data_IF_812870365547
#
_entry.id   IF_812870365547
#
_cell.length_a   1.000
_cell.length_b   1.000
_cell.length_c   1.000
_cell.angle_alpha   90.00
_cell.angle_beta   90.00
_cell.angle_gamma   90.00
#
_symmetry.space_group_name_H-M   'P 1'
#
loop_
_entity.id
_entity.type
_entity.pdbx_description
1 polymer ?
#
# COMPACT_ATOMS: atom_id res chain seq x y z
N UNK A 1 -2.85 -18.29 7.73
CA UNK A 1 -2.90 -16.68 6.76
C UNK A 1 -2.72 -15.72 7.40
N UNK A 2 -0.95 -14.77 7.30
CA UNK A 2 -0.98 -13.59 7.96
C UNK A 2 -0.60 -12.87 7.04
N UNK A 3 -0.91 -12.70 5.97
CA UNK A 3 -0.46 -11.68 4.62
C UNK A 3 -0.68 -10.67 5.21
N UNK A 4 -0.36 -9.61 4.82
CA UNK A 4 1.11 -9.00 4.20
C UNK A 4 2.44 -9.17 5.66
N UNK A 5 2.18 -9.79 6.56
CA UNK A 5 3.26 -9.98 7.44
C UNK A 5 3.54 -11.30 7.38
N UNK A 6 5.42 -11.28 7.22
CA UNK A 6 5.91 -12.36 6.75
C UNK A 6 6.77 -12.93 7.82
N UNK A 7 6.56 -14.14 7.62
CA UNK A 7 7.68 -15.10 9.00
C UNK A 7 8.88 -14.71 8.90
N UNK A 8 9.49 -14.88 9.95
CA UNK A 8 11.49 -14.81 9.21
C UNK A 8 11.70 -15.57 8.06
N UNK A 9 10.72 -16.85 8.22
CA UNK A 9 10.80 -17.83 6.77
C UNK A 9 10.61 -16.95 5.49
N UNK A 10 9.24 -16.48 5.34
CA UNK A 10 8.94 -15.17 4.04
C UNK A 10 9.80 -14.27 4.44
N UNK A 11 10.48 -13.92 4.89
CA UNK A 11 11.55 -12.67 5.30
C UNK A 11 12.54 -12.91 4.16
N UNK A 12 13.09 -14.39 4.61
CA UNK A 12 13.85 -15.09 4.19
C UNK A 12 13.86 -15.35 2.46
N UNK A 13 13.11 -15.73 2.65
CA UNK A 13 12.51 -16.27 1.09
C UNK A 13 12.80 -14.97 0.14
N UNK A 14 11.87 -13.85 0.60
CA UNK A 14 12.24 -12.88 -0.03
C UNK A 14 13.28 -12.02 -0.39
N UNK A 15 13.89 -12.03 0.75
CA UNK A 15 15.76 -11.72 0.89
C UNK A 15 16.30 -12.34 -0.10
N UNK A 16 16.78 -13.59 -0.14
CA UNK A 16 17.51 -14.26 -1.17
C UNK A 16 16.74 -14.41 -2.48
N UNK A 17 15.97 -13.16 -2.86
CA UNK A 17 15.20 -13.51 -4.03
C UNK A 17 14.80 -14.81 -4.68
N UNK A 18 13.22 -15.36 -3.39
CA UNK A 18 12.91 -16.28 -3.93
C UNK A 18 13.30 -17.75 -4.16
N UNK A 19 14.67 -17.53 -3.95
CA UNK A 19 15.62 -19.06 -4.53
C UNK A 19 15.64 -20.08 -3.74
N UNK A 20 15.16 -19.85 -2.50
CA UNK A 20 15.44 -21.27 -1.65
C UNK A 20 14.42 -22.29 -1.77
N UNK A 21 15.01 -23.59 -1.04
CA UNK A 21 14.08 -24.52 -1.27
C UNK A 21 13.69 -25.26 -2.72
N UNK A 22 12.89 -26.37 -2.68
CA UNK A 22 12.96 -26.92 -3.99
C UNK A 22 12.58 -26.21 -4.91
N UNK A 23 12.64 -26.02 -6.16
CA UNK A 23 12.55 -25.70 -7.39
C UNK A 23 11.10 -26.41 -7.81
N UNK A 24 10.03 -25.83 -7.66
CA UNK A 24 8.43 -26.38 -7.92
C UNK A 24 8.47 -26.50 -9.66
N UNK A 25 7.25 -27.15 -10.28
CA UNK A 25 6.90 -27.11 -11.20
C UNK A 25 6.18 -26.34 -11.50
N UNK A 26 5.18 -26.13 -10.85
CA UNK A 26 4.64 -24.72 -10.43
C UNK A 26 4.31 -24.00 -9.53
N UNK A 27 5.27 -22.96 -9.47
CA UNK A 27 5.36 -22.31 -8.35
C UNK A 27 3.85 -21.11 -8.23
N UNK A 28 2.82 -21.77 -8.25
CA UNK A 28 1.67 -20.66 -7.99
C UNK A 28 0.72 -20.84 -7.19
N UNK A 29 0.05 -20.12 -6.85
CA UNK A 29 -0.83 -19.95 -5.93
C UNK A 29 -1.94 -18.81 -6.14
N UNK A 30 -3.32 -19.29 -6.02
CA UNK A 30 -4.87 -18.83 -6.35
C UNK A 30 -5.22 -17.81 -4.83
N UNK A 31 -5.38 -16.78 -5.32
CA UNK A 31 -6.14 -15.93 -4.13
C UNK A 31 -7.88 -15.46 -4.64
N UNK A 32 -8.68 -16.19 -3.87
CA UNK A 32 -10.20 -15.27 -4.27
C UNK A 32 -10.88 -14.62 -3.08
N UNK A 33 -11.40 -13.70 -3.22
CA UNK A 33 -12.39 -12.84 -1.53
C UNK A 33 -13.75 -12.59 -1.92
N UNK A 34 -14.40 -12.38 -1.18
CA UNK A 34 -15.63 -12.24 -1.40
C UNK A 34 -16.18 -11.57 0.14
N UNK A 35 -16.69 -10.44 0.11
CA UNK A 35 -17.31 -9.51 1.62
C UNK A 35 -18.44 -9.11 0.89
N UNK A 36 -19.17 -8.48 2.25
CA UNK A 36 -20.04 -7.24 2.53
C UNK A 36 -19.79 -6.48 3.02
N UNK A 37 -20.01 -4.94 2.84
CA UNK A 37 -19.42 -3.69 3.98
C UNK A 37 -20.97 -3.27 4.00
N UNK A 38 -20.89 -2.93 5.77
CA UNK A 38 -22.12 -2.01 6.29
C UNK A 38 -21.98 -1.02 6.50
N UNK A 39 -22.34 0.24 6.63
CA UNK A 39 -21.69 1.78 6.31
C UNK A 39 -23.01 2.05 7.21
N UNK A 40 -22.57 2.99 8.39
CA UNK A 40 -23.44 3.11 9.73
C UNK A 40 -24.50 4.00 9.00
N UNK A 41 -23.98 5.32 7.90
CA UNK A 41 -25.58 5.93 7.42
C UNK A 41 -24.80 5.98 5.89
N UNK A 42 -25.32 5.09 5.16
CA UNK A 42 -24.88 4.57 3.54
C UNK A 42 -25.43 5.37 3.01
N UNK A 43 -26.99 6.35 2.97
CA UNK A 43 -27.69 7.36 2.40
C UNK A 43 -26.93 8.79 2.97
N UNK A 44 -27.01 9.69 1.98
CA UNK A 44 -26.91 10.95 2.33
C UNK A 44 -28.55 11.88 2.90
N UNK A 45 -28.29 12.80 3.47
CA UNK A 45 -29.78 13.98 3.85
C UNK A 45 -30.53 13.81 2.62
N UNK A 46 -30.52 13.38 1.65
CA UNK A 46 -32.10 13.24 1.01
C UNK A 46 -32.32 11.68 0.56
N UNK A 47 -31.84 10.98 1.70
CA UNK A 47 -32.04 9.33 1.20
C UNK A 47 -31.17 8.96 0.08
N UNK A 48 -30.19 9.29 -0.85
CA UNK A 48 -29.61 8.63 -1.99
C UNK A 48 -28.68 7.81 -1.01
N UNK A 49 -28.81 6.85 -1.70
CA UNK A 49 -27.61 6.01 -1.29
C UNK A 49 -26.13 6.05 -1.66
N UNK A 50 -25.26 6.57 -1.01
CA UNK A 50 -24.30 7.40 -1.50
C UNK A 50 -22.86 5.87 -1.07
N UNK A 51 -22.78 4.70 -0.35
CA UNK A 51 -21.98 3.74 -0.55
C UNK A 51 -23.03 2.32 -1.69
N UNK A 52 -21.56 2.51 -2.91
CA UNK A 52 -23.00 1.59 -3.80
C UNK A 52 -22.79 0.02 -3.09
N UNK A 53 -23.67 -1.09 -2.92
CA UNK A 53 -23.98 -2.30 -2.74
C UNK A 53 -24.09 -2.57 -1.27
N UNK A 54 -24.42 -1.76 -0.54
CA UNK A 54 -23.78 -1.28 0.88
C UNK A 54 -24.66 -2.57 1.44
N UNK A 55 -24.17 -3.30 2.31
CA UNK A 55 -25.06 -4.98 3.03
C UNK A 55 -24.80 -5.79 1.79
N UNK A 56 -24.64 -5.45 0.53
CA UNK A 56 -24.67 -6.57 -0.68
C UNK A 56 -23.68 -7.57 -0.32
N UNK A 57 -23.95 -8.89 -1.07
CA UNK A 57 -22.56 -9.68 -1.27
C UNK A 57 -21.52 -9.57 -1.78
N UNK A 58 -20.34 -9.37 -2.26
CA UNK A 58 -19.47 -8.60 -3.76
C UNK A 58 -18.36 -9.72 -3.23
N UNK A 59 -18.11 -10.16 -4.80
CA UNK A 59 -16.36 -10.41 -5.24
C UNK A 59 -15.58 -9.33 -4.86
N UNK A 60 -14.65 -9.27 -3.97
CA UNK A 60 -13.60 -7.92 -3.72
C UNK A 60 -12.62 -8.20 -4.21
N UNK A 61 -12.08 -8.96 -4.87
CA UNK A 61 -11.07 -9.52 -5.98
C UNK A 61 -10.35 -10.86 -6.08
N UNK A 62 -9.35 -11.27 -6.78
CA UNK A 62 -8.66 -12.59 -6.72
C UNK A 62 -7.50 -12.06 -7.34
N UNK A 63 -6.60 -13.06 -6.89
CA UNK A 63 -4.97 -12.63 -7.01
C UNK A 63 -4.70 -13.84 -8.07
N UNK A 64 -3.64 -14.24 -8.70
CA UNK A 64 -2.87 -15.50 -9.37
C UNK A 64 -1.38 -14.86 -8.92
N UNK A 65 -0.65 -15.68 -7.98
CA UNK A 65 0.83 -15.25 -8.05
C UNK A 65 1.58 -16.41 -8.25
N UNK A 66 2.94 -15.91 -8.93
CA UNK A 66 3.87 -16.95 -9.12
C UNK A 66 5.16 -16.36 -8.07
N UNK A 67 5.67 -17.34 -7.60
CA UNK A 67 6.79 -16.90 -6.19
C UNK A 67 7.79 -18.31 -6.65
N UNK A 68 8.47 -18.10 -6.92
CA UNK A 68 9.99 -18.80 -6.62
C UNK A 68 10.98 -18.69 -7.52
N UNK A 69 12.39 -19.83 -7.69
CA UNK A 69 13.71 -19.68 -8.31
C UNK A 69 12.81 -19.88 -9.67
N UNK A 70 13.37 -18.92 -10.36
CA UNK A 70 13.70 -19.79 -11.58
C UNK A 70 15.68 -20.28 -12.13
N UNK A 71 16.38 -19.65 -11.65
CA UNK A 71 17.48 -20.45 -11.11
C UNK A 71 18.21 -20.05 -9.99
N UNK A 72 19.58 -20.94 -9.23
CA UNK A 72 19.49 -21.04 -8.43
C UNK A 72 20.28 -19.53 -7.77
N UNK A 73 19.82 -18.73 -8.21
CA UNK A 73 20.38 -16.83 -8.11
C UNK A 73 19.67 -16.30 -8.58
N UNK A 74 18.61 -16.56 -9.18
CA UNK A 74 17.46 -15.91 -10.01
C UNK A 74 15.91 -15.84 -9.92
N UNK A 75 14.97 -15.36 -8.93
CA UNK A 75 13.50 -15.86 -8.91
C UNK A 75 13.04 -14.79 -8.84
N UNK A 76 11.45 -14.67 -8.68
CA UNK A 76 10.69 -13.82 -8.22
C UNK A 76 9.51 -13.88 -7.74
N UNK A 77 8.69 -12.74 -7.75
CA UNK A 77 7.51 -12.99 -7.21
C UNK A 77 6.74 -12.06 -8.09
N UNK A 78 5.53 -12.45 -8.04
CA UNK A 78 4.20 -11.94 -9.54
C UNK A 78 2.56 -11.92 -8.88
N UNK A 79 2.41 -11.06 -8.80
CA UNK A 79 0.97 -10.80 -8.62
C UNK A 79 -0.53 -10.21 -9.61
N UNK A 80 -0.67 -11.03 -10.12
CA UNK A 80 -1.67 -11.10 -11.64
C UNK A 80 -3.03 -10.71 -10.48
N UNK A 81 -3.52 -9.33 -10.48
CA UNK A 81 -5.25 -9.30 -9.60
C UNK A 81 -5.92 -8.86 -10.72
N UNK A 82 -7.21 -9.26 -10.33
CA UNK A 82 -8.56 -9.22 -11.18
C UNK A 82 -9.77 -8.68 -9.85
N UNK A 83 -10.30 -7.78 -10.05
CA UNK A 83 -11.14 -7.43 -9.27
C UNK A 83 -12.60 -6.47 -9.97
N UNK A 84 -14.22 -6.51 -9.57
CA UNK A 84 -14.97 -5.95 -10.69
C UNK A 84 -15.27 -4.45 -9.72
N UNK A 85 -14.62 -3.95 -9.22
CA UNK A 85 -14.84 -2.82 -9.01
C UNK A 85 -14.73 -1.22 -8.93
N UNK A 86 -13.86 -1.39 -10.24
CA UNK A 86 -13.26 0.10 -11.50
C UNK A 86 -14.98 0.48 -11.43
N UNK A 87 -15.85 1.78 -10.02
CA UNK A 87 -17.09 2.06 -10.56
C UNK A 87 -16.78 3.24 -11.09
N UNK A 88 -17.89 3.60 -12.08
CA UNK A 88 -18.13 4.93 -12.46
C UNK A 88 -19.62 5.25 -11.75
N UNK A 89 -19.72 6.64 -11.72
CA UNK A 89 -21.10 7.22 -11.76
C UNK A 89 -21.70 7.06 -12.98
N UNK A 90 -23.04 6.96 -13.12
CA UNK A 90 -23.75 7.98 -14.19
C UNK A 90 -23.57 8.99 -14.56
N UNK A 91 -24.60 9.82 -15.34
CA UNK A 91 -24.54 11.00 -15.87
C UNK A 91 -25.49 11.50 -14.47
N UNK A 92 -25.86 10.64 -13.80
CA UNK A 92 -27.54 11.02 -12.60
C UNK A 92 -26.65 10.54 -11.43
N UNK A 93 -25.79 10.55 -11.24
CA UNK A 93 -24.58 10.15 -9.98
C UNK A 93 -24.84 8.80 -9.29
N UNK A 94 -25.57 7.60 -10.04
CA UNK A 94 -25.75 6.07 -9.41
C UNK A 94 -24.36 5.19 -9.97
N UNK A 95 -24.28 4.79 -8.49
CA UNK A 95 -22.89 3.87 -9.15
C UNK A 95 -23.44 3.06 -10.58
N UNK A 96 -22.40 3.26 -11.35
CA UNK A 96 -22.73 1.87 -12.21
C UNK A 96 -21.64 1.06 -12.15
N UNK A 97 -22.26 -0.28 -12.63
CA UNK A 97 -22.09 -1.11 -11.77
C UNK A 97 -20.13 -1.43 -12.87
N UNK A 98 -18.67 -1.87 -12.01
CA UNK A 98 -17.41 -1.24 -12.53
C UNK A 98 -17.52 -2.28 -13.76
N UNK A 99 -16.46 -1.17 -14.40
CA UNK A 99 -15.22 -2.18 -15.26
C UNK A 99 -14.58 -3.20 -14.96
N UNK A 100 -14.32 -4.25 -15.15
CA UNK A 100 -13.71 -5.39 -14.56
C UNK A 100 -12.11 -5.09 -14.85
N UNK A 101 -11.25 -5.11 -13.62
CA UNK A 101 -9.32 -4.66 -13.71
C UNK A 101 -9.17 -6.05 -13.64
N UNK A 102 -8.24 -6.35 -14.74
CA UNK A 102 -7.27 -7.32 -14.55
C UNK A 102 -6.13 -6.97 -15.13
N UNK A 103 -4.69 -7.24 -14.43
CA UNK A 103 -3.98 -6.83 -14.49
C UNK A 103 -2.45 -6.88 -13.85
N UNK A 104 -1.15 -6.93 -14.00
CA UNK A 104 -0.29 -6.93 -13.14
C UNK A 104 -0.23 -5.89 -11.72
N UNK A 105 -0.84 -6.84 -10.87
CA UNK A 105 -0.43 -5.89 -9.23
C UNK A 105 1.26 -5.59 -8.67
N UNK A 106 1.76 -6.66 -7.96
CA UNK A 106 3.05 -6.81 -7.61
C UNK A 106 4.03 -7.26 -8.49
N UNK A 107 5.49 -6.95 -8.82
CA UNK A 107 6.26 -7.83 -9.88
C UNK A 107 7.19 -6.92 -9.03
N UNK A 108 8.01 -8.25 -8.57
CA UNK A 108 9.32 -7.94 -7.56
C UNK A 108 10.36 -9.35 -8.25
N UNK A 109 11.29 -9.31 -8.71
CA UNK A 109 12.25 -10.39 -9.77
C UNK A 109 13.46 -9.68 -9.11
N UNK A 110 14.53 -10.67 -9.13
CA UNK A 110 16.05 -10.73 -8.03
C UNK A 110 16.93 -11.75 -8.74
N UNK A 111 17.93 -10.70 -8.79
CA UNK A 111 19.30 -11.72 -8.74
C UNK A 111 20.28 -11.50 -7.80
N UNK A 112 20.15 -12.60 -7.33
CA UNK A 112 20.77 -12.98 -5.59
C UNK A 112 21.89 -13.50 -5.68
N UNK A 113 23.25 -12.64 -4.83
CA UNK A 113 24.43 -13.76 -4.96
C UNK A 113 24.51 -13.93 -2.97
N UNK A 114 24.88 -14.69 -2.44
CA UNK A 114 24.89 -15.08 -1.42
C UNK A 114 26.67 -15.52 -0.61
N UNK A 115 26.94 -14.56 0.07
CA UNK A 115 28.92 -15.14 0.39
C UNK A 115 28.58 -15.74 2.14
N UNK A 116 28.93 -16.46 2.59
CA UNK A 116 29.35 -16.98 3.67
C UNK A 116 30.68 -17.06 3.82
N UNK A 117 31.66 -16.35 5.29
CA UNK A 117 32.88 -16.74 5.60
C UNK A 117 33.56 -18.24 5.75
N UNK A 118 34.89 -18.52 5.75
CA UNK A 118 35.14 -19.46 5.35
C UNK A 118 35.18 -20.01 6.81
N UNK A 119 35.23 -19.51 8.04
CA UNK A 119 35.28 -19.81 8.89
C UNK A 119 33.73 -20.22 9.90
N UNK A 120 32.45 -19.67 9.33
CA UNK A 120 31.00 -20.11 9.34
C UNK A 120 30.66 -20.79 8.77
N UNK A 121 29.19 -21.38 9.02
CA UNK A 121 27.84 -21.93 8.80
C UNK A 121 27.34 -21.23 8.03
N UNK A 122 27.14 -19.61 8.72
CA UNK A 122 25.85 -18.58 8.37
C UNK A 122 26.75 -17.76 7.58
N UNK A 123 25.15 -17.07 6.53
CA UNK A 123 25.75 -16.18 5.63
C UNK A 123 25.87 -14.94 5.76
N UNK A 124 26.99 -14.37 5.73
CA UNK A 124 27.35 -12.93 6.48
C UNK A 124 26.99 -11.94 5.94
N UNK A 125 26.35 -12.24 4.03
CA UNK A 125 26.10 -11.33 3.11
C UNK A 125 25.23 -11.85 2.34
N UNK A 126 23.94 -11.07 2.06
CA UNK A 126 22.96 -11.51 1.11
C UNK A 126 23.28 -9.89 0.26
N UNK A 127 23.12 -10.52 -0.74
CA UNK A 127 22.77 -8.81 -1.63
C UNK A 127 22.68 -9.41 -3.36
N UNK A 128 22.48 -7.87 -3.95
CA UNK A 128 21.47 -8.52 -5.16
C UNK A 128 20.79 -7.56 -6.07
N UNK A 129 20.23 -7.69 -7.33
CA UNK A 129 19.75 -6.56 -7.89
C UNK A 129 18.32 -7.05 -8.00
N UNK A 130 17.39 -6.01 -7.94
CA UNK A 130 16.05 -6.12 -7.78
C UNK A 130 15.45 -5.18 -9.42
N UNK A 131 13.91 -5.57 -10.26
CA UNK A 131 13.68 -4.97 -10.65
C UNK A 131 11.95 -5.48 -10.26
N UNK A 132 11.22 -4.25 -10.37
CA UNK A 132 9.75 -3.79 -9.24
C UNK A 132 9.14 -2.85 -10.04
N UNK A 133 7.65 -2.94 -9.97
CA UNK A 133 6.73 -2.12 -10.57
C UNK A 133 6.05 -1.65 -9.58
N UNK A 134 6.50 -1.34 -8.15
CA UNK A 134 5.80 -0.60 -7.03
C UNK A 134 6.97 0.06 -6.21
N UNK A 135 6.65 1.21 -5.60
CA UNK A 135 7.65 1.45 -4.77
C UNK A 135 7.42 0.76 -3.08
N UNK A 136 8.46 0.34 -2.83
CA UNK A 136 8.88 -0.64 -1.77
C UNK A 136 8.10 -2.02 -1.77
N UNK A 137 7.60 -2.02 -2.57
CA UNK A 137 7.19 -3.33 -3.13
C UNK A 137 8.39 -4.90 -2.38
N UNK A 138 9.28 -4.17 -2.59
CA UNK A 138 10.83 -4.99 -2.77
C UNK A 138 10.86 -4.89 -0.89
N UNK A 139 10.69 -4.51 -0.02
CA UNK A 139 10.78 -4.64 1.36
C UNK A 139 10.50 -5.99 2.17
N UNK A 140 11.42 -6.33 2.60
CA UNK A 140 11.25 -8.05 3.11
C UNK A 140 10.65 -8.33 4.46
N UNK A 141 10.37 -6.99 4.81
CA UNK A 141 9.57 -6.82 5.98
C UNK A 141 7.62 -6.81 5.64
N UNK A 142 7.57 -5.88 4.77
CA UNK A 142 6.35 -5.45 4.18
C UNK A 142 5.98 -4.54 5.65
N UNK A 143 6.38 -3.45 6.10
CA UNK A 143 6.42 -2.50 6.96
C UNK A 143 6.13 -1.21 6.26
N UNK A 144 6.41 -0.86 4.91
CA UNK A 144 6.24 0.01 3.69
C UNK A 144 5.12 -0.03 3.10
N UNK A 145 4.57 1.31 2.61
CA UNK A 145 2.84 1.48 2.20
C UNK A 145 3.00 0.57 0.79
N UNK A 146 3.58 -0.43 0.46
CA UNK A 146 3.24 -1.20 -0.98
C UNK A 146 1.82 -2.19 -1.14
N UNK A 147 1.67 -2.94 0.40
CA UNK A 147 0.72 -3.82 0.59
C UNK A 147 -0.71 -3.03 1.14
N UNK A 148 -0.27 -1.83 1.00
CA UNK A 148 -1.61 -0.95 2.18
C UNK A 148 -1.98 -0.80 3.26
N UNK A 149 -2.97 -0.35 3.52
CA UNK A 149 -2.69 -0.34 5.12
C UNK A 149 -4.78 -0.03 5.26
N UNK A 150 -5.40 -0.62 5.79
CA UNK A 150 -5.54 -1.81 5.77
C UNK A 150 -5.37 -2.79 4.96
N UNK A 151 -4.70 -4.12 4.92
CA UNK A 151 -4.11 -5.02 3.47
C UNK A 151 -5.40 -5.30 2.73
N UNK A 152 -6.46 -5.74 3.52
CA UNK A 152 -7.72 -5.90 2.78
C UNK A 152 -9.16 -5.01 3.88
N UNK A 153 -9.24 -3.99 3.19
CA UNK A 153 -10.35 -3.27 3.63
C UNK A 153 -11.69 -3.19 2.86
N UNK A 154 -13.00 -2.34 2.89
CA UNK A 154 -13.88 -2.10 2.28
C UNK A 154 -13.97 -2.13 0.63
N UNK A 155 -14.34 -2.70 -0.24
CA UNK A 155 -14.29 -2.24 -1.59
C UNK A 155 -14.87 -0.87 -2.37
N UNK A 156 -15.78 -0.86 -1.25
CA UNK A 156 -16.80 0.41 -1.48
C UNK A 156 -16.92 1.40 0.00
N UNK A 157 -16.32 2.77 0.18
CA UNK A 157 -16.57 3.86 0.91
C UNK A 157 -17.19 4.52 0.54
N UNK A 158 -17.34 5.65 1.69
CA UNK A 158 -18.21 6.79 0.91
C UNK A 158 -17.32 7.65 -0.22
N UNK A 159 -18.42 8.30 -1.13
CA UNK A 159 -17.86 8.51 -1.73
C UNK A 159 -16.67 9.79 -2.00
N UNK A 160 -16.82 10.63 -0.94
CA UNK A 160 -16.33 12.09 -0.62
C UNK A 160 -14.88 12.41 -0.26
N UNK A 161 -14.49 12.89 -0.62
CA UNK A 161 -12.91 12.84 -0.65
C UNK A 161 -11.80 11.93 -0.62
N UNK A 162 -10.89 11.51 -1.58
CA UNK A 162 -9.46 10.72 -1.26
C UNK A 162 -9.00 11.62 -0.02
N UNK A 163 -8.47 10.87 0.33
CA UNK A 163 -7.63 11.41 1.44
C UNK A 163 -6.40 11.64 1.18
N UNK A 164 -5.62 13.12 1.13
CA UNK A 164 -4.65 13.18 0.11
C UNK A 164 -3.35 11.38 1.15
N UNK A 165 -2.26 11.42 0.11
CA UNK A 165 -1.53 10.21 0.44
C UNK A 165 0.01 10.69 -0.31
N UNK A 166 0.80 10.34 0.46
CA UNK A 166 2.80 10.37 -0.37
C UNK A 166 2.69 9.90 -1.71
N UNK A 167 3.34 10.49 -1.99
CA UNK A 167 3.53 9.90 -3.52
C UNK A 167 3.96 8.27 -3.57
N UNK A 168 4.87 8.64 -2.46
CA UNK A 168 5.73 7.11 -2.08
C UNK A 168 4.42 5.65 -1.46
N UNK A 169 2.93 6.46 -1.15
CA UNK A 169 2.02 5.97 -0.42
C UNK A 169 1.26 5.50 -1.24
N UNK A 170 1.72 4.71 -2.49
CA UNK A 170 0.41 3.74 -3.15
C UNK A 170 0.34 4.28 -4.65
N UNK A 171 0.53 5.89 -4.84
CA UNK A 171 -0.28 6.45 -5.61
C UNK A 171 0.94 6.38 -7.34
N UNK A 172 2.07 5.43 -7.07
CA UNK A 172 2.98 4.88 -8.16
C UNK A 172 2.80 3.36 -8.67
N UNK A 173 2.04 2.74 -7.87
CA UNK A 173 1.62 1.24 -7.73
C UNK A 173 1.10 0.87 -9.29
N UNK A 174 2.12 0.00 -10.11
CA UNK A 174 1.45 -0.66 -10.93
C UNK A 174 1.82 0.64 -12.52
N UNK A 175 2.36 1.92 -11.99
CA UNK A 175 2.74 2.58 -13.00
C UNK A 175 4.66 3.09 -13.22
N UNK A 176 5.37 2.21 -12.13
CA UNK A 176 6.78 2.98 -12.64
C UNK A 176 7.24 1.53 -12.78
N UNK A 177 8.76 1.90 -13.59
CA UNK A 177 9.59 0.58 -13.52
C UNK A 177 10.77 0.66 -12.35
N UNK A 178 10.94 0.18 -11.29
CA UNK A 178 12.01 0.28 -10.12
C UNK A 178 13.65 -0.64 -10.61
N UNK A 179 14.64 -0.17 -10.40
CA UNK A 179 15.82 -0.72 -10.52
C UNK A 179 16.29 -0.60 -9.44
N UNK A 180 17.64 -1.51 -8.53
CA UNK A 180 18.10 -1.22 -7.43
C UNK A 180 18.89 -2.66 -7.34
N UNK A 181 19.60 -2.19 -6.14
CA UNK A 181 20.79 -3.15 -5.55
C UNK A 181 20.36 -2.83 -4.19
N UNK A 182 20.32 -4.33 -3.85
CA UNK A 182 20.56 -4.17 -2.05
C UNK A 182 21.65 -5.25 -1.77
N UNK A 183 21.26 -5.08 -0.35
CA UNK A 183 22.55 -6.19 0.74
C UNK A 183 21.84 -6.19 1.73
N UNK A 184 21.89 -7.51 2.59
CA UNK A 184 21.92 -7.87 4.29
C UNK A 184 22.87 -8.22 4.85
N UNK A 185 23.38 -7.40 5.56
CA UNK A 185 24.75 -8.19 5.95
C UNK A 185 24.49 -8.24 7.91
N UNK A 186 25.28 -9.62 7.92
CA UNK A 186 25.71 -10.16 9.21
C UNK A 186 24.07 -10.20 10.47
N UNK A 187 22.87 -10.48 9.16
CA UNK A 187 21.38 -10.56 9.34
C UNK A 187 21.23 -9.23 10.23
N UNK A 188 22.14 -8.46 9.94
CA UNK A 188 21.71 -7.29 11.04
C UNK A 188 21.18 -5.68 10.27
N UNK A 189 21.98 -5.63 9.03
CA UNK A 189 22.10 -4.25 8.40
C UNK A 189 21.38 -4.42 6.80
N UNK A 190 20.93 -3.83 6.25
CA UNK A 190 20.10 -3.91 5.64
C UNK A 190 20.10 -2.63 4.84
N UNK A 191 20.78 -2.65 3.90
CA UNK A 191 20.58 -1.24 2.31
C UNK A 191 19.99 -1.49 1.21
N UNK A 192 19.43 -0.67 0.63
CA UNK A 192 19.05 -0.48 -0.80
C UNK A 192 18.71 0.59 -1.53
N UNK A 193 19.06 0.78 -2.53
CA UNK A 193 19.26 1.95 -3.75
C UNK A 193 18.68 1.66 -4.52
N UNK A 194 17.65 2.63 -4.79
CA UNK A 194 16.94 2.01 -6.20
C UNK A 194 16.40 3.34 -6.93
N UNK A 195 16.42 2.87 -8.34
CA UNK A 195 16.06 4.20 -9.43
C UNK A 195 14.80 3.97 -9.89
N UNK A 196 13.72 4.85 -10.07
CA UNK A 196 12.50 5.23 -10.54
C UNK A 196 12.31 5.76 -11.93
N UNK A 197 11.48 4.93 -12.41
CA UNK A 197 10.73 5.58 -13.72
C UNK A 197 9.56 5.62 -14.04
N UNK A 198 8.85 6.26 -15.19
CA UNK A 198 7.84 5.86 -15.19
C UNK A 198 7.68 4.69 -16.53
N UNK A 199 6.81 3.53 -15.92
CA UNK A 199 6.96 2.10 -16.92
C UNK A 199 6.55 2.39 -17.82
N UNK A 200 7.37 3.01 -19.09
CA UNK A 200 6.95 2.84 -20.67
C UNK A 200 7.87 2.13 -21.71
N UNK A 201 8.23 2.09 -22.63
CA UNK A 201 8.82 1.37 -23.76
C UNK A 201 9.04 -0.04 -23.49
N UNK A 202 10.24 -0.15 -22.85
CA UNK A 202 10.61 -1.91 -22.59
C UNK A 202 10.08 -2.57 -21.34
N UNK A 203 9.47 -1.28 -20.21
CA UNK A 203 9.28 -1.83 -18.87
C UNK A 203 7.57 -1.81 -19.26
N UNK A 204 6.76 -1.05 -20.21
CA UNK A 204 5.50 -1.37 -20.29
C UNK A 204 4.96 -2.11 -19.84
N UNK A 205 5.33 -3.50 -19.79
CA UNK A 205 5.12 -4.96 -19.06
C UNK A 205 4.71 -4.53 -17.96
N UNK A 206 5.04 -3.81 -16.97
CA UNK A 206 5.07 -3.61 -15.59
C UNK A 206 3.88 -2.79 -15.13
N UNK A 207 3.59 -2.60 -16.31
CA UNK A 207 2.00 -1.52 -16.25
C UNK A 207 0.43 -2.66 -15.75
N UNK A 208 -0.41 -2.08 -15.00
CA UNK A 208 -1.39 -2.91 -15.01
C UNK A 208 -2.66 -2.54 -15.87
N UNK A 209 -2.03 -2.17 -17.47
CA UNK A 209 -2.96 -2.28 -18.54
C UNK A 209 -2.75 -0.50 -18.78
N UNK A 210 -3.00 0.43 -17.96
CA UNK A 210 -2.84 2.05 -18.42
C UNK A 210 -1.82 2.19 -19.77
N UNK A 211 -2.34 2.81 -20.53
CA UNK A 211 -1.67 3.21 -21.46
C UNK A 211 -1.18 5.49 -21.03
N UNK A 212 0.01 5.45 -21.08
CA UNK A 212 0.45 6.57 -19.79
C UNK A 212 0.40 7.91 -21.10
N UNK A 213 -0.10 7.25 -22.39
CA UNK A 213 -0.44 8.42 -23.52
C UNK A 213 -1.76 8.79 -23.40
N UNK A 214 -2.48 8.10 -22.87
CA UNK A 214 -3.93 8.31 -23.11
C UNK A 214 -4.31 8.54 -22.23
N UNK A 215 -3.54 7.78 -20.70
CA UNK A 215 -4.58 7.96 -19.24
C UNK A 215 -4.20 9.04 -18.69
N UNK A 216 -4.69 10.18 -18.32
CA UNK A 216 -4.53 11.16 -16.76
C UNK A 216 -4.97 10.73 -16.37
N UNK A 217 -4.87 9.63 -15.65
CA UNK A 217 -4.99 8.44 -14.44
C UNK A 217 -3.54 8.47 -14.10
N UNK A 218 -2.68 8.11 -15.05
CA UNK A 218 -1.43 7.50 -14.68
C UNK A 218 -0.17 8.88 -14.06
N UNK A 219 0.76 8.54 -13.31
CA UNK A 219 1.03 8.98 -12.41
C UNK A 219 3.03 9.34 -13.59
N UNK A 220 3.13 10.57 -13.95
CA UNK A 220 4.23 10.31 -15.25
C UNK A 220 5.55 10.88 -14.46
N UNK A 221 6.42 9.99 -14.23
CA UNK A 221 7.65 10.49 -13.63
C UNK A 221 9.08 11.13 -15.08
N UNK A 222 9.43 12.44 -14.62
CA UNK A 222 10.84 12.75 -15.43
C UNK A 222 11.90 11.79 -14.56
N UNK A 223 12.25 11.41 -15.97
CA UNK A 223 13.24 10.93 -16.03
C UNK A 223 13.61 10.04 -14.62
N UNK A 224 15.09 9.47 -14.02
CA UNK A 224 15.57 8.55 -12.88
C UNK A 224 15.07 8.85 -11.37
N UNK A 225 14.33 8.54 -10.69
CA UNK A 225 14.28 9.47 -9.19
C UNK A 225 14.43 8.30 -8.29
N UNK A 226 15.40 8.79 -7.44
CA UNK A 226 15.76 7.75 -5.98
C UNK A 226 14.75 7.40 -5.42
N UNK A 227 15.39 6.29 -4.47
CA UNK A 227 14.66 5.50 -3.62
C UNK A 227 15.77 5.18 -2.69
N UNK A 228 16.00 5.18 -1.08
CA UNK A 228 16.77 4.62 -0.72
C UNK A 228 15.96 3.58 0.50
N UNK A 229 17.00 2.99 1.56
CA UNK A 229 16.19 2.19 2.45
C UNK A 229 17.27 1.73 3.12
N UNK A 230 17.24 1.86 4.40
CA UNK A 230 18.15 1.51 5.75
C UNK A 230 17.15 0.66 6.90
N UNK A 231 17.92 -0.22 6.90
CA UNK A 231 17.27 -0.51 8.56
C UNK A 231 17.82 -1.86 9.32
N UNK A 232 17.77 -1.63 10.30
CA UNK A 232 18.64 -2.34 11.55
C UNK A 232 17.60 -3.72 12.01
N UNK A 233 18.10 -4.71 11.73
CA UNK A 233 17.37 -5.97 12.53
C UNK A 233 17.98 -6.70 13.10
N UNK A 234 17.13 -7.10 14.39
CA UNK A 234 17.84 -8.10 15.50
C UNK A 234 16.87 -8.92 15.66
N UNK A 235 17.43 -10.62 15.75
CA UNK A 235 16.46 -11.35 16.08
C UNK A 235 17.33 -12.09 17.29
N UNK A 236 16.27 -12.16 18.06
CA UNK A 236 16.58 -13.14 19.84
C UNK A 236 15.69 -14.61 19.79
N UNK A 237 15.78 -15.51 19.86
CA UNK A 237 15.08 -16.67 20.45
C UNK A 237 13.74 -16.57 19.67
N UNK A 238 12.57 -15.94 20.11
CA UNK A 238 11.43 -15.68 19.55
C UNK A 238 11.14 -14.78 18.68
N UNK A 239 11.66 -13.99 19.15
CA UNK A 239 12.03 -12.47 18.86
C UNK A 239 12.79 -11.59 18.05
N UNK A 240 12.03 -10.78 17.09
CA UNK A 240 12.29 -10.13 16.16
C UNK A 240 11.91 -8.57 15.96
N UNK A 241 13.15 -7.73 16.13
CA UNK A 241 12.81 -6.28 16.14
C UNK A 241 13.69 -5.76 14.76
N UNK A 242 12.74 -4.89 13.89
CA UNK A 242 13.37 -3.83 13.06
C UNK A 242 13.19 -2.49 12.99
N UNK A 243 14.26 -1.69 13.23
CA UNK A 243 13.90 -0.22 12.78
C UNK A 243 14.79 0.01 11.38
N UNK A 244 13.69 1.21 10.11
CA UNK A 244 14.29 1.49 9.35
C UNK A 244 13.90 2.83 9.06
N UNK A 245 14.14 3.33 7.69
CA UNK A 245 14.23 4.81 7.32
C UNK A 245 14.07 4.39 5.85
N UNK A 246 13.41 4.72 5.16
CA UNK A 246 13.41 4.74 3.74
C UNK A 246 12.80 6.23 3.13
N UNK A 247 12.74 6.44 1.76
CA UNK A 247 12.53 7.68 1.23
C UNK A 247 12.69 7.73 -0.56
N UNK A 248 12.08 8.84 -0.78
CA UNK A 248 11.85 8.46 -2.47
C UNK A 248 12.21 10.09 -2.73
N UNK A 249 12.84 10.94 -3.74
CA UNK A 249 12.64 12.01 -4.75
C UNK A 249 12.26 11.63 -5.66
N UNK A 250 11.36 12.15 -5.79
CA UNK A 250 10.47 12.06 -7.57
C UNK A 250 10.03 13.76 -8.32
N UNK A 251 10.36 13.68 -9.09
CA UNK A 251 9.63 14.63 -10.23
C UNK A 251 8.77 14.21 -10.69
N UNK A 252 7.69 14.77 -10.90
CA UNK A 252 6.48 14.21 -11.61
C UNK A 252 5.74 15.67 -12.45
N UNK A 253 4.96 15.12 -13.99
CA UNK A 253 4.34 16.23 -14.36
C UNK A 253 3.11 16.93 -13.60
N UNK A 254 2.50 17.52 -13.45
CA UNK A 254 1.43 17.76 -12.81
C UNK A 254 0.44 17.51 -14.12
N UNK A 255 0.39 17.69 -15.33
CA UNK A 255 -0.13 17.21 -16.44
C UNK A 255 0.50 15.46 -17.01
N UNK A 256 0.03 14.98 -16.53
CA UNK A 256 0.57 13.30 -17.30
C UNK A 256 0.24 13.01 -18.47
N UNK A 257 -0.50 14.10 -19.30
CA UNK A 257 -0.53 13.81 -20.43
C UNK A 257 0.41 14.74 -21.51
N UNK A 258 0.60 15.63 -20.85
CA UNK A 258 1.43 16.47 -21.40
C UNK A 258 3.10 16.99 -20.34
N UNK A 259 4.16 15.86 -21.00
CA UNK A 259 5.59 15.25 -20.19
C UNK A 259 6.69 16.13 -20.87
N UNK A 260 6.29 17.48 -21.77
CA UNK A 260 7.08 18.60 -21.76
C UNK A 260 7.02 19.24 -21.08
N UNK A 261 5.84 20.10 -20.00
CA UNK A 261 5.77 20.59 -19.03
C UNK A 261 7.05 21.01 -18.23
N UNK A 262 7.27 21.96 -16.85
CA UNK A 262 8.09 21.66 -15.68
C UNK A 262 7.12 20.83 -15.22
N UNK A 263 8.00 20.00 -14.20
CA UNK A 263 7.80 19.00 -13.00
C UNK A 263 7.62 19.71 -11.65
N UNK A 264 6.94 18.96 -11.20
CA UNK A 264 6.78 19.27 -9.19
C UNK A 264 7.72 18.10 -8.95
N UNK A 265 8.27 18.39 -7.72
CA UNK A 265 9.36 17.66 -6.72
C UNK A 265 8.53 17.16 -5.40
N UNK A 266 8.38 16.11 -5.66
CA UNK A 266 7.84 15.64 -4.24
C UNK A 266 9.29 14.81 -3.54
N UNK A 267 9.30 14.85 -2.43
CA UNK A 267 10.41 14.55 -1.46
C UNK A 267 9.93 13.74 -0.55
N UNK A 268 10.04 12.37 -0.49
CA UNK A 268 9.56 11.57 0.89
C UNK A 268 10.53 10.96 2.12
N UNK A 269 10.46 11.41 2.90
CA UNK A 269 11.41 10.86 4.14
C UNK A 269 10.36 10.19 5.17
N UNK A 270 11.14 8.69 5.71
CA UNK A 270 10.14 8.10 6.30
C UNK A 270 10.40 7.43 7.41
N UNK A 271 9.90 6.72 8.58
CA UNK A 271 10.64 5.61 9.14
C UNK A 271 9.61 4.97 9.66
N UNK A 272 10.26 3.97 9.96
CA UNK A 272 9.43 2.45 9.93
C UNK A 272 9.86 1.56 11.10
N UNK A 273 9.00 0.49 11.90
CA UNK A 273 9.43 0.01 12.48
C UNK A 273 8.45 -1.78 12.54
N UNK A 274 8.86 -2.82 12.65
CA UNK A 274 8.47 -4.05 13.25
C UNK A 274 8.69 -4.81 14.07
N UNK A 275 8.15 -5.34 15.04
CA UNK A 275 8.50 -6.21 16.10
C UNK A 275 7.55 -7.64 15.75
N UNK A 276 8.20 -8.55 16.22
CA UNK A 276 7.51 -9.90 16.11
C UNK A 276 8.46 -10.40 17.18
N UNK A 277 6.49 -11.36 17.65
CA UNK A 277 7.14 -12.61 19.04
C UNK A 277 6.76 -13.66 18.19
N UNK A 278 7.09 -14.15 17.86
CA UNK A 278 6.39 -15.58 17.33
C UNK A 278 7.08 -17.05 17.96
N UNK A 279 5.69 -17.62 18.30
CA UNK A 279 5.92 -19.08 19.22
C UNK A 279 4.74 -19.87 18.30
N UNK A 280 4.86 -21.11 19.50
CA UNK A 280 3.55 -22.16 19.12
C UNK A 280 3.29 -22.20 20.43
N UNK A 281 1.98 -21.35 20.73
CA UNK A 281 0.77 -21.42 19.58
C UNK A 281 0.61 -19.64 19.64
N UNK A 282 1.69 -18.64 20.17
CA UNK A 282 1.28 -17.79 19.71
C UNK A 282 2.30 -16.90 18.78
N UNK A 283 1.72 -15.46 18.18
CA UNK A 283 2.22 -15.04 17.14
C UNK A 283 1.62 -13.88 17.42
N UNK A 284 2.65 -12.53 17.47
CA UNK A 284 2.66 -11.49 17.77
C UNK A 284 3.32 -10.50 16.65
N UNK A 285 2.77 -9.57 15.92
CA UNK A 285 3.15 -8.34 14.84
C UNK A 285 2.74 -7.10 15.38
N UNK A 286 3.76 -6.57 15.85
CA UNK A 286 3.44 -4.69 15.72
C UNK A 286 3.99 -4.07 14.26
N UNK A 287 3.59 -2.98 14.18
CA UNK A 287 4.15 -2.25 12.88
C UNK A 287 3.66 -0.44 13.08
N UNK A 288 4.82 -0.27 12.70
CA UNK A 288 4.28 1.51 12.60
C UNK A 288 5.14 2.11 11.10
N UNK A 289 4.72 2.93 11.06
CA UNK A 289 5.41 3.35 9.53
C UNK A 289 4.95 4.98 9.95
N UNK A 290 5.91 6.46 9.57
CA UNK A 290 5.45 7.63 9.27
C UNK A 290 6.40 7.72 8.31
N UNK A 291 5.62 8.57 7.20
CA UNK A 291 5.95 9.26 6.34
C UNK A 291 5.92 10.33 6.42
N UNK A 292 6.61 11.72 6.26
CA UNK A 292 6.78 13.05 5.53
C UNK A 292 6.90 13.36 4.28
N UNK A 293 5.92 13.99 3.65
CA UNK A 293 6.31 14.60 2.11
C UNK A 293 6.25 15.75 2.33
N UNK A 294 7.79 15.96 1.57
CA UNK A 294 7.61 18.02 0.97
C UNK A 294 7.38 17.92 -0.23
N UNK A 295 6.06 18.74 -0.82
CA UNK A 295 5.64 19.00 -2.01
C UNK A 295 6.43 20.37 -2.92
N UNK A 296 7.03 20.52 -3.41
CA UNK A 296 7.21 21.30 -4.15
C UNK A 296 6.73 21.61 -5.58
N UNK A 297 5.85 22.32 -5.49
CA UNK A 297 4.61 22.04 -6.55
C UNK A 297 5.08 23.45 -7.31
N UNK A 298 5.96 23.82 -7.80
CA UNK A 298 6.51 24.91 -8.91
C UNK A 298 5.53 24.94 -10.14
N UNK A 299 4.99 23.65 -10.57
CA UNK A 299 4.65 23.60 -12.21
C UNK A 299 3.30 23.81 -11.49
N UNK A 300 2.10 23.12 -10.60
CA UNK A 300 1.24 23.08 -10.70
C UNK A 300 0.89 24.51 -10.19
N UNK A 301 1.62 25.41 -9.20
CA UNK A 301 1.58 26.78 -8.71
C UNK A 301 1.32 27.27 -9.78
N UNK A 302 2.54 27.30 -10.84
CA UNK A 302 3.01 29.01 -11.52
C UNK A 302 2.53 28.64 -13.28
N UNK A 303 2.01 27.49 -13.15
CA UNK A 303 1.44 26.88 -14.78
C UNK A 303 0.43 26.84 -14.67
N UNK A 304 0.03 25.80 -13.74
CA UNK A 304 -1.56 25.61 -13.83
C UNK A 304 -2.55 26.47 -13.03
N UNK A 305 -2.05 27.38 -11.42
CA UNK A 305 -2.77 28.04 -10.94
C UNK A 305 -4.04 26.69 -10.13
N UNK A 306 -3.07 25.45 -9.98
CA UNK A 306 -4.07 24.36 -9.39
C UNK A 306 -3.57 24.00 -7.50
N UNK A 307 -3.06 24.91 -7.30
CA UNK A 307 -2.08 24.86 -5.89
C UNK A 307 -1.87 26.59 -5.36
N UNK A 308 -2.51 26.59 -4.43
CA UNK A 308 -2.37 27.72 -3.44
C UNK A 308 -1.17 28.10 -3.21
N UNK A 309 -0.64 27.48 -2.36
CA UNK A 309 1.11 27.46 -2.33
C UNK A 309 1.77 26.42 -3.00
N UNK A 310 3.12 27.21 -3.07
CA UNK A 310 4.24 26.72 -4.19
C UNK A 310 5.00 25.67 -3.70
N UNK A 311 4.73 25.87 -2.56
CA UNK A 311 5.81 24.38 -1.51
C UNK A 311 4.00 23.89 -0.35
N UNK A 312 3.92 22.20 -0.04
CA UNK A 312 3.42 22.09 0.93
C UNK A 312 3.88 20.67 1.33
N UNK A 313 2.98 20.28 2.57
CA UNK A 313 3.99 19.40 3.41
C UNK A 313 2.69 18.05 3.95
N UNK A 314 2.72 17.03 3.62
CA UNK A 314 1.98 16.38 3.94
C UNK A 314 2.67 15.20 5.17
N UNK A 315 1.69 14.63 5.73
CA UNK A 315 2.31 13.55 7.05
C UNK A 315 1.19 12.36 7.23
N UNK A 316 1.41 11.28 6.91
CA UNK A 316 1.21 10.20 7.53
C UNK A 316 1.38 9.40 8.31
N UNK A 317 0.79 8.83 9.72
CA UNK A 317 1.22 8.21 10.53
C UNK A 317 -0.06 7.07 10.55
N UNK A 318 0.66 5.77 10.57
CA UNK A 318 -0.07 4.26 10.71
C UNK A 318 0.77 3.54 11.89
N UNK A 319 -0.35 2.51 12.38
CA UNK A 319 0.14 1.93 13.25
C UNK A 319 -0.12 0.80 14.02
N UNK A 320 -0.25 -0.59 13.80
CA UNK A 320 -1.07 -1.46 13.83
C UNK A 320 -0.23 -3.00 15.01
N UNK A 321 -1.34 -3.51 15.78
CA UNK A 321 -0.76 -4.91 16.24
C UNK A 321 -1.72 -6.22 15.79
N UNK A 322 -1.16 -7.03 15.52
CA UNK A 322 -2.06 -8.09 15.31
C UNK A 322 -0.99 -9.36 16.11
N UNK A 323 -2.59 -10.02 16.80
CA UNK A 323 -2.35 -11.24 17.82
C UNK A 323 -2.76 -12.56 17.07
N UNK A 324 -1.79 -13.50 16.77
CA UNK A 324 -2.85 -15.36 16.62
C UNK A 324 -2.53 -15.88 17.70
N UNK A 325 -3.78 -16.46 18.10
CA UNK A 325 -3.73 -17.83 18.82
C UNK A 325 -3.77 -18.90 18.09
N UNK A 326 -2.82 -19.90 18.47
CA UNK A 326 -2.77 -21.73 17.53
C UNK A 326 -3.09 -21.29 15.76
N UNK A 327 -2.86 -20.17 15.76
CA UNK A 327 -2.62 -19.82 14.22
C UNK A 327 -3.84 -19.88 13.15
N UNK A 328 -4.87 -20.22 14.41
CA UNK A 328 -6.04 -19.72 14.12
C UNK A 328 -7.44 -18.76 14.29
N UNK A 329 -6.84 -18.26 15.51
CA UNK A 329 -7.75 -17.04 15.68
C UNK A 329 -6.80 -16.11 16.17
N UNK A 330 -7.44 -14.60 15.51
CA UNK A 330 -6.08 -13.63 15.09
C UNK A 330 -7.28 -12.58 15.77
N UNK A 331 -6.66 -11.38 16.19
CA UNK A 331 -7.16 -9.86 16.40
C UNK A 331 -6.14 -8.86 15.92
N UNK A 332 -6.36 -7.84 15.43
CA UNK A 332 -5.78 -6.59 15.08
C UNK A 332 -6.48 -5.34 15.61
N UNK A 333 -5.53 -4.48 15.97
CA UNK A 333 -5.70 -3.40 16.75
C UNK A 333 -4.68 -2.57 15.29
N UNK A 334 -5.17 -1.33 14.63
CA UNK A 334 -4.62 -0.89 14.17
C UNK A 334 -5.33 1.10 14.27
N UNK A 335 -4.24 1.90 13.85
CA UNK A 335 -4.87 3.58 14.38
C UNK A 335 -3.79 3.81 12.63
N UNK A 336 -4.65 5.05 12.29
CA UNK A 336 -4.44 5.83 10.69
C UNK A 336 -4.53 7.21 10.96
N UNK A 337 -3.51 8.00 11.00
CA UNK A 337 -3.68 9.53 10.52
C UNK A 337 -2.86 10.32 9.52
N UNK A 338 -3.44 11.40 8.80
CA UNK A 338 -2.78 12.41 7.45
C UNK A 338 -3.02 13.72 7.57
N UNK A 339 -2.42 14.20 8.16
CA UNK A 339 -2.25 15.60 7.78
C UNK A 339 -1.27 16.28 7.13
N UNK A 340 -1.25 18.06 6.98
CA UNK A 340 -0.74 18.47 5.75
C UNK A 340 -1.11 19.78 5.51
N UNK A 341 -0.36 20.35 5.06
CA UNK A 341 -0.43 21.98 4.60
C UNK A 341 -2.12 21.95 3.95
N UNK A 342 -2.40 23.86 4.51
CA UNK A 342 -3.84 23.35 3.84
C UNK A 342 -3.23 24.29 2.55
N UNK A 343 -4.43 23.95 1.77
CA UNK A 343 -4.11 24.27 0.16
C UNK A 343 -5.61 24.60 -0.53
N UNK A 344 -6.32 25.67 -0.86
CA UNK A 344 -8.01 25.66 -0.80
C UNK A 344 -8.04 25.64 -2.53
N UNK A 345 -6.83 25.37 -3.45
CA UNK A 345 -7.13 25.29 -4.83
C UNK A 345 -6.82 23.69 -4.74
N UNK A 346 -5.76 22.88 -4.30
CA UNK A 346 -5.45 21.72 -4.59
C UNK A 346 -6.42 20.82 -3.60
N UNK A 347 -7.03 21.22 -2.54
CA UNK A 347 -7.86 20.03 -1.83
C UNK A 347 -9.71 20.46 -1.54
N UNK A 348 -9.43 21.68 -2.24
CA UNK A 348 -10.98 22.30 -2.27
C UNK A 348 -11.67 22.05 -0.82
N UNK A 349 -11.11 21.77 0.06
CA UNK A 349 -11.71 21.70 1.60
C UNK A 349 -11.81 22.68 2.65
N UNK A 350 -13.09 22.97 3.00
CA UNK A 350 -13.41 24.01 4.05
C UNK A 350 -14.13 23.60 5.20
N UNK A 351 -13.97 24.19 6.31
CA UNK A 351 -14.77 24.62 7.48
C UNK A 351 -16.21 24.40 7.45
N UNK A 352 -17.22 24.81 8.24
CA UNK A 352 -18.04 25.55 8.46
C UNK A 352 -18.54 26.55 7.93
N UNK A 353 -17.63 27.44 8.42
CA UNK A 353 -17.57 28.91 8.15
C UNK A 353 -17.11 29.41 6.89
N UNK A 354 -16.52 28.20 5.68
CA UNK A 354 -16.06 28.26 4.60
C UNK A 354 -14.67 28.33 5.02
N UNK A 355 -13.68 28.89 5.69
CA UNK A 355 -12.85 28.68 5.89
C UNK A 355 -11.31 27.57 5.25
N UNK A 356 -10.32 27.73 4.06
CA UNK A 356 -9.80 26.47 3.56
C UNK A 356 -9.36 25.62 5.11
N UNK A 357 -9.12 24.11 5.02
CA UNK A 357 -8.68 23.46 5.82
C UNK A 357 -8.16 22.21 4.86
N UNK A 358 -7.25 21.16 5.72
CA UNK A 358 -6.52 20.00 5.21
C UNK A 358 -7.72 18.95 5.51
N UNK A 359 -7.76 18.37 4.10
CA UNK A 359 -8.69 16.91 4.64
C UNK A 359 -7.83 15.66 5.01
N UNK A 360 -7.59 16.14 6.52
CA UNK A 360 -7.14 15.47 7.23
C UNK A 360 -8.43 14.06 7.93
N UNK A 361 -7.76 12.75 7.81
CA UNK A 361 -8.60 12.06 7.93
C UNK A 361 -7.91 11.31 9.26
N UNK A 362 -8.50 10.86 10.27
CA UNK A 362 -8.20 9.75 11.44
C UNK A 362 -8.61 8.75 11.99
N UNK A 363 -8.49 7.93 12.19
CA UNK A 363 -9.29 7.01 12.89
C UNK A 363 -8.73 5.55 13.11
N UNK A 364 -9.72 4.31 13.23
CA UNK A 364 -8.76 3.22 13.96
C UNK A 364 -9.61 1.90 13.14
N UNK A 365 -8.78 1.11 13.20
CA UNK A 365 -9.37 -0.65 12.58
C UNK A 365 -9.63 -1.41 13.72
N UNK A 366 -10.44 -2.17 14.45
CA UNK A 366 -10.45 -3.55 14.75
C UNK A 366 -11.37 -4.53 14.09
N UNK A 367 -10.06 -6.00 13.64
CA UNK A 367 -10.14 -6.69 13.30
C UNK A 367 -10.63 -8.43 14.00
N UNK A 368 -10.82 -8.80 14.21
CA UNK A 368 -11.23 -9.95 14.11
C UNK A 368 -11.01 -11.07 13.06
N UNK A 369 -10.28 -12.14 13.18
CA UNK A 369 -9.87 -13.16 12.28
C UNK A 369 -10.24 -14.55 12.48
N UNK A 370 -10.79 -15.26 11.84
CA UNK A 370 -10.78 -16.71 12.00
C UNK A 370 -10.78 -17.79 11.01
N UNK A 371 -9.49 -18.36 11.49
CA UNK A 371 -8.95 -19.66 10.38
C UNK A 371 -9.18 -20.87 10.43
N UNK A 372 -10.93 -21.65 9.58
CA UNK A 372 -11.46 -22.98 9.65
C UNK A 372 -10.18 -23.74 9.56
N UNK A 373 -9.67 -23.31 8.77
CA UNK A 373 -8.58 -24.43 7.69
C UNK A 373 -7.31 -23.44 7.46
N UNK A 374 -6.14 -23.65 7.17
CA UNK A 374 -4.81 -23.44 6.37
C UNK A 374 -5.45 -22.12 5.73
N UNK A 375 -6.07 -22.81 4.68
CA UNK A 375 -6.54 -22.57 3.28
C UNK A 375 -7.88 -21.14 3.36
N UNK A 376 -8.65 -21.25 4.66
CA UNK A 376 -9.41 -19.94 4.57
C UNK A 376 -9.28 -19.04 5.36
N UNK A 377 -9.57 -18.01 5.27
CA UNK A 377 -9.42 -16.81 6.78
C UNK A 377 -11.33 -16.02 6.50
N UNK A 378 -11.98 -15.81 7.65
CA UNK A 378 -12.97 -15.20 7.90
C UNK A 378 -12.72 -14.27 8.32
N UNK A 379 -13.07 -13.35 8.32
CA UNK A 379 -12.41 -11.51 8.38
C UNK A 379 -13.85 -11.03 9.33
N UNK A 380 -14.06 -10.22 10.17
CA UNK A 380 -14.79 -9.22 10.70
C UNK A 380 -13.59 -7.81 11.29
N UNK A 381 -14.11 -7.00 10.06
CA UNK A 381 -13.36 -5.83 10.22
C UNK A 381 -14.14 -4.35 10.59
N UNK A 382 -13.89 -3.73 12.14
CA UNK A 382 -14.71 -2.59 12.19
C UNK A 382 -13.85 -1.39 11.36
N UNK A 383 -14.15 -0.20 10.86
CA UNK A 383 -13.13 0.95 10.66
C UNK A 383 -14.32 2.10 11.34
N UNK A 384 -14.03 2.51 12.30
CA UNK A 384 -13.54 3.95 13.23
C UNK A 384 -13.27 5.14 12.70
N UNK A 385 -13.88 6.43 12.41
CA UNK A 385 -13.29 7.84 11.73
C UNK A 385 -13.72 8.35 13.22
N UNK A 386 -12.39 9.09 13.59
CA UNK A 386 -12.58 10.25 14.58
C UNK A 386 -12.38 11.69 13.92
N UNK A 387 -12.01 12.08 12.99
CA UNK A 387 -12.28 12.74 11.83
C UNK A 387 -12.04 12.57 10.30
N UNK A 388 -12.64 13.68 9.12
CA UNK A 388 -13.27 12.96 8.49
C UNK A 388 -13.15 14.39 7.88
N UNK A 389 -12.42 14.62 6.53
CA UNK A 389 -12.19 15.58 5.64
C UNK A 389 -11.78 16.85 6.32
N UNK A 390 -11.18 16.70 7.93
CA UNK A 390 -10.69 18.04 8.27
C UNK A 390 -11.46 18.21 9.43
N UNK A 391 -12.65 17.38 9.55
CA UNK A 391 -13.36 18.24 10.79
C UNK A 391 -14.14 16.94 11.71
N UNK A 392 -14.30 17.22 12.70
CA UNK A 392 -15.11 16.02 13.85
C UNK A 392 -16.04 16.15 13.75
N UNK A 393 -17.06 16.82 13.34
CA UNK A 393 -18.56 16.83 13.27
C UNK A 393 -19.02 18.05 11.96
N UNK A 394 -20.12 17.47 11.04
CA UNK A 394 -20.41 18.19 9.78
C UNK A 394 -19.63 18.57 8.84
N UNK A 395 -19.11 17.42 8.55
CA UNK A 395 -17.94 17.41 8.13
C UNK A 395 -18.17 18.19 6.03
N UNK A 396 -19.20 17.37 6.14
CA UNK A 396 -19.77 17.95 4.21
C UNK A 396 -21.03 18.80 4.22
N UNK A 397 -20.82 19.81 5.40
CA UNK A 397 -21.67 21.22 5.71
C UNK A 397 -23.30 21.14 5.88
N UNK A 398 -23.84 19.46 5.43
CA UNK A 398 -24.79 19.03 5.18
C UNK A 398 -25.33 18.24 6.45
N UNK A 399 -24.35 18.00 7.79
CA UNK A 399 -24.78 17.35 9.17
C UNK A 399 -24.31 15.60 9.18
N UNK A 400 -23.40 15.68 7.93
CA UNK A 400 -22.49 14.23 7.77
C UNK A 400 -21.49 14.42 9.32
N UNK A 401 -21.44 13.58 10.13
CA UNK A 401 -20.24 13.20 10.93
C UNK A 401 -19.66 12.54 10.68
N UNK A 402 -18.19 12.34 11.04
CA UNK A 402 -16.79 11.51 10.18
C UNK A 402 -17.72 10.04 11.22
N UNK A 403 -18.06 9.66 11.86
CA UNK A 403 -18.78 8.14 12.49
C UNK A 403 -19.84 8.09 11.49
N UNK A 404 -20.71 8.84 10.88
CA UNK A 404 -21.72 8.25 10.10
C UNK A 404 -20.74 7.65 9.04
N UNK A 405 -19.97 7.43 8.38
CA UNK A 405 -18.97 6.86 8.12
C UNK A 405 -17.97 5.29 8.17
N UNK A 406 -18.37 4.94 9.48
CA UNK A 406 -17.85 4.23 10.23
C UNK A 406 -18.30 2.80 9.43
N UNK A 407 -17.15 1.70 8.96
CA UNK A 407 -17.94 0.57 8.36
C UNK A 407 -17.86 -0.68 8.85
N UNK A 408 -18.35 -1.44 8.97
CA UNK A 408 -18.42 -2.68 9.50
C UNK A 408 -18.17 -4.13 7.99
N UNK A 409 -16.73 -4.52 8.10
CA UNK A 409 -16.76 -5.40 6.81
C UNK A 409 -16.36 -6.48 7.25
N UNK A 410 -17.26 -7.48 6.04
CA UNK A 410 -17.03 -9.38 6.37
C UNK A 410 -16.40 -9.22 5.55
N UNK A 411 -15.35 -10.61 5.43
CA UNK A 411 -14.74 -11.49 4.31
C UNK A 411 -14.74 -12.62 4.39
N UNK A 412 -14.68 -13.61 3.39
CA UNK A 412 -13.79 -14.34 3.24
C UNK A 412 -12.83 -14.59 2.04
N UNK A 413 -12.08 -14.96 2.64
CA UNK A 413 -10.77 -15.07 1.94
C UNK A 413 -10.08 -16.53 1.71
N UNK A 414 -9.93 -16.92 0.02
CA UNK A 414 -10.27 -18.73 0.16
C UNK A 414 -8.05 -18.34 -0.40
N UNK A 415 -6.91 -19.24 -0.64
CA UNK A 415 -5.97 -19.25 -0.78
C UNK A 415 -5.44 -20.67 -1.07
N UNK A 416 -5.25 -21.27 -2.24
CA UNK A 416 -4.58 -22.51 -2.45
C UNK A 416 -3.44 -22.55 -3.55
#
# INVERSE_FOLDING_TARGET
>A
MSFPELTPYGRYFKLTGYTIGKRQSLPFAVMAQVGSTFTQTAHDSNGVLQVPRDGGIVFTGGSVFLAGKATDNLGGFIQWTFDNFQGGTDANGNPTGGTSHSGIDNFDVRLVGKYAAPEGKELDLIYGLTLHNNPTVQDVWNSTPAFGFPFAGPPFTFPDSATPAALIDGSMAQQVAGLGGYFFWKKTLYGELSLYRTADGVFSGLRAGQDTATSGGVNRLNGYNPYWRLALNHEWGPHSIMVGTFGMQADKYPDNLDPTTPTDRFTDTALDAQYQYITDPHTFTAQATYIHEKQDLNATFNLLGASANPSNTLNTFRAKGTYYYRRKYGATLAYFQTTGSVDPLLYATVDAAGNPIFPEQKGYIMQLDYLPIQNVRLMLQYTGFLKYNGLTSNYDGLGRNPRDNNQLFLNAWVAF
#
